data_IF_789032391037
#
_entry.id   IF_789032391037
#
_cell.length_a   1.000
_cell.length_b   1.000
_cell.length_c   1.000
_cell.angle_alpha   90.00
_cell.angle_beta   90.00
_cell.angle_gamma   90.00
#
_symmetry.space_group_name_H-M   'P 1'
#
loop_
_entity.id
_entity.type
_entity.pdbx_description
1 polymer ?
#
# COMPACT_ATOMS: atom_id res chain seq x y z
N UNK A 1 -20.29 3.10 26.08
CA UNK A 1 -20.81 3.27 25.30
C UNK A 1 -20.59 2.22 24.10
N UNK A 2 -21.98 1.27 23.79
CA UNK A 2 -21.63 0.85 23.00
C UNK A 2 -22.06 0.78 21.52
N UNK A 3 -21.42 1.43 20.71
CA UNK A 3 -21.39 2.06 19.25
C UNK A 3 -22.50 0.74 18.52
N UNK A 4 -23.66 1.13 18.01
CA UNK A 4 -24.21 0.09 17.13
C UNK A 4 -23.81 0.21 15.95
N UNK A 5 -23.51 -1.04 15.85
CA UNK A 5 -23.00 -1.33 14.32
C UNK A 5 -23.99 -1.26 13.71
N UNK A 6 -23.91 -0.55 12.52
CA UNK A 6 -25.11 -0.04 11.52
C UNK A 6 -24.91 -1.09 10.61
N UNK A 7 -25.92 -1.70 10.36
CA UNK A 7 -26.19 -3.05 8.87
C UNK A 7 -25.23 -2.67 8.03
N UNK A 8 -24.86 -3.52 6.87
CA UNK A 8 -23.96 -3.94 6.15
C UNK A 8 -24.45 -2.26 5.05
N UNK A 9 -23.55 -1.29 4.92
CA UNK A 9 -24.17 -0.27 3.53
C UNK A 9 -23.50 -0.77 2.15
N UNK A 10 -24.23 -0.28 1.45
CA UNK A 10 -23.33 -0.38 0.10
C UNK A 10 -21.81 0.21 -0.18
N UNK A 11 -21.36 -0.40 -1.04
CA UNK A 11 -20.46 0.22 -1.56
C UNK A 11 -20.54 1.63 -2.18
N UNK A 12 -20.16 3.08 -1.97
CA UNK A 12 -19.47 3.87 -2.76
C UNK A 12 -20.10 3.81 -4.28
N UNK A 13 -20.62 4.84 -5.25
CA UNK A 13 -20.79 4.85 -6.57
C UNK A 13 -19.20 4.82 -7.23
N UNK A 14 -18.34 5.67 -6.69
CA UNK A 14 -17.39 5.89 -7.58
C UNK A 14 -16.61 4.59 -6.90
N UNK A 15 -16.88 3.10 -5.68
CA UNK A 15 -16.03 2.46 -5.60
C UNK A 15 -15.05 1.35 -6.96
N UNK A 16 -15.72 1.39 -7.86
CA UNK A 16 -14.96 0.52 -9.47
C UNK A 16 -13.94 1.89 -9.61
N UNK A 17 -13.76 2.71 -9.54
CA UNK A 17 -12.79 3.90 -9.91
C UNK A 17 -11.65 4.13 -9.03
N UNK A 18 -12.09 4.25 -7.69
CA UNK A 18 -11.22 3.87 -6.43
C UNK A 18 -10.41 2.32 -6.26
N UNK A 19 -10.83 1.71 -7.02
CA UNK A 19 -10.21 -0.26 -7.09
C UNK A 19 -9.36 0.08 -7.87
N UNK A 20 -9.42 0.72 -9.21
CA UNK A 20 -8.83 1.15 -10.37
C UNK A 20 -7.59 2.32 -10.24
N UNK A 21 -7.88 2.53 -9.12
CA UNK A 21 -6.74 3.43 -8.85
C UNK A 21 -6.80 4.93 -8.26
N UNK A 22 -7.93 5.42 -8.84
CA UNK A 22 -8.43 6.71 -8.85
C UNK A 22 -8.14 7.93 -7.46
N UNK A 23 -7.20 8.43 -7.34
CA UNK A 23 -6.98 8.97 -6.28
C UNK A 23 -6.20 8.41 -4.83
N UNK A 24 -5.50 7.11 -5.70
CA UNK A 24 -4.94 6.13 -4.60
C UNK A 24 -3.73 6.80 -3.95
N UNK A 25 -3.84 6.81 -2.62
CA UNK A 25 -2.86 8.19 -1.36
C UNK A 25 -1.51 7.06 -1.81
N UNK A 26 -1.31 5.76 -1.90
CA UNK A 26 -0.48 5.25 -1.50
C UNK A 26 0.98 5.45 -3.09
N UNK A 27 0.23 5.04 -4.48
CA UNK A 27 0.75 5.47 -5.97
C UNK A 27 0.93 7.27 -5.73
N UNK A 28 0.29 8.23 -5.37
CA UNK A 28 0.90 9.45 -4.99
C UNK A 28 1.93 9.35 -3.72
N UNK A 29 2.10 8.70 -2.43
CA UNK A 29 3.22 8.65 -1.94
C UNK A 29 4.50 8.09 -2.16
N UNK A 30 4.21 6.99 -3.29
CA UNK A 30 5.36 6.14 -3.86
C UNK A 30 6.26 7.14 -4.59
N UNK A 31 5.28 7.82 -5.69
CA UNK A 31 5.61 9.04 -6.77
C UNK A 31 6.55 10.21 -5.90
N UNK A 32 5.81 10.93 -5.22
CA UNK A 32 6.18 11.95 -4.21
C UNK A 32 7.08 11.62 -2.87
N UNK A 33 6.70 11.11 -2.37
CA UNK A 33 7.16 10.68 -0.80
C UNK A 33 6.32 11.77 -0.17
N UNK A 34 6.20 11.48 0.92
CA UNK A 34 6.52 12.34 2.09
C UNK A 34 6.71 11.80 3.53
N UNK A 35 7.36 12.36 4.29
CA UNK A 35 8.43 12.16 5.30
C UNK A 35 7.97 12.14 6.84
N UNK A 36 6.29 12.60 5.89
CA UNK A 36 5.81 12.80 8.10
C UNK A 36 4.59 11.77 7.81
N UNK A 37 4.89 10.95 6.81
CA UNK A 37 4.22 9.61 6.66
C UNK A 37 5.38 8.38 6.66
N UNK A 38 6.41 8.21 6.09
CA UNK A 38 7.69 7.17 6.30
C UNK A 38 8.42 8.11 5.41
N UNK A 39 10.05 7.80 5.62
CA UNK A 39 10.88 7.70 5.17
C UNK A 39 11.61 6.54 4.38
N UNK A 40 11.67 6.45 3.00
CA UNK A 40 12.39 5.50 2.45
C UNK A 40 13.60 4.55 2.75
N UNK A 41 14.22 3.79 3.12
CA UNK A 41 15.11 2.61 3.72
C UNK A 41 15.65 1.98 2.67
N UNK A 42 14.94 1.49 1.76
CA UNK A 42 15.03 0.16 0.47
C UNK A 42 14.33 0.67 -0.80
N UNK A 43 15.06 0.23 -2.02
CA UNK A 43 14.26 0.22 -3.30
C UNK A 43 15.18 -1.39 -4.05
N UNK A 44 13.87 -2.32 -3.87
CA UNK A 44 13.87 -3.24 -4.72
C UNK A 44 13.87 -3.02 -5.95
N UNK A 45 13.38 -4.47 -6.37
CA UNK A 45 13.17 -4.77 -8.04
C UNK A 45 11.75 -4.00 -8.34
N UNK A 46 10.91 -4.13 -7.66
CA UNK A 46 9.71 -3.83 -7.57
C UNK A 46 8.81 -3.24 -6.62
N UNK A 47 9.53 -3.23 -5.36
CA UNK A 47 9.00 -2.64 -4.61
C UNK A 47 9.57 -1.46 -3.33
N UNK A 48 9.33 -0.61 -2.86
CA UNK A 48 10.30 0.32 -2.10
C UNK A 48 9.71 -0.14 -0.67
N UNK A 49 10.44 0.38 0.25
CA UNK A 49 10.32 0.16 1.94
C UNK A 49 10.52 1.51 2.36
N UNK A 50 9.56 1.85 3.43
CA UNK A 50 9.81 2.45 3.99
C UNK A 50 10.04 2.83 5.02
N UNK A 51 10.11 3.19 6.32
CA UNK A 51 10.44 3.30 7.48
C UNK A 51 9.48 4.09 8.20
N UNK A 52 7.83 3.46 8.65
CA UNK A 52 7.34 4.56 9.22
C UNK A 52 7.06 5.43 10.16
N UNK A 53 7.46 6.86 9.96
CA UNK A 53 7.08 7.47 11.25
C UNK A 53 5.98 8.24 11.94
N UNK A 54 4.75 7.57 11.62
CA UNK A 54 3.88 7.59 11.91
C UNK A 54 3.46 6.15 12.50
N UNK A 55 3.22 5.85 13.70
CA UNK A 55 3.11 4.41 14.19
C UNK A 55 3.56 4.59 15.83
N UNK A 56 3.11 3.30 16.43
CA UNK A 56 3.34 3.08 17.90
C UNK A 56 4.17 1.86 17.90
N UNK A 57 4.99 1.15 16.93
CA UNK A 57 6.16 0.27 16.74
C UNK A 57 7.24 0.79 16.08
N UNK A 58 7.88 0.77 17.02
CA UNK A 58 9.92 1.26 16.44
C UNK A 58 9.51 0.30 15.20
N UNK A 59 10.43 0.57 14.62
CA UNK A 59 11.04 -0.64 12.91
C UNK A 59 9.87 -1.16 12.36
N UNK A 60 8.67 -0.13 12.55
CA UNK A 60 7.45 -0.53 11.67
C UNK A 60 7.73 -0.19 9.86
N UNK A 61 7.90 -0.77 9.22
CA UNK A 61 7.92 -1.06 7.77
C UNK A 61 7.18 -0.92 7.20
N UNK A 62 6.75 -0.50 6.00
CA UNK A 62 5.65 -0.68 4.83
C UNK A 62 6.59 -1.23 3.80
N UNK A 63 6.21 -2.26 3.04
CA UNK A 63 6.97 -2.22 1.29
C UNK A 63 5.52 -2.31 0.58
N UNK A 64 5.98 -1.53 -0.29
CA UNK A 64 4.79 -0.89 -1.36
C UNK A 64 5.38 -1.21 -3.02
N UNK A 65 4.63 -1.85 -3.20
CA UNK A 65 4.66 -2.34 -4.91
C UNK A 65 4.65 -0.44 -5.32
N UNK A 66 5.49 -0.38 -6.71
CA UNK A 66 5.66 1.00 -7.26
C UNK A 66 5.31 0.97 -8.82
N UNK A 67 5.44 -0.47 -9.58
CA UNK A 67 5.32 -0.82 -10.59
C UNK A 67 3.59 -0.62 -11.40
N UNK A 68 2.71 1.12 -11.14
CA UNK A 68 1.76 1.03 -10.78
C UNK A 68 0.57 0.71 -10.14
N UNK A 69 -0.62 0.95 -10.17
CA UNK A 69 -1.78 0.47 -9.21
C UNK A 69 -2.01 -0.72 -9.48
N UNK A 70 -2.23 -1.16 -8.08
CA UNK A 70 -2.62 -2.69 -8.05
C UNK A 70 -3.48 -3.02 -6.18
N UNK A 71 -4.94 -3.63 -6.73
CA UNK A 71 -5.82 -3.59 -5.43
C UNK A 71 -5.70 -4.56 -5.12
N UNK A 72 -5.45 -5.61 -5.64
CA UNK A 72 -5.34 -7.26 -4.45
C UNK A 72 -3.83 -8.04 -5.60
N UNK A 73 -3.45 -8.52 -4.25
CA UNK A 73 -2.41 -9.24 -4.73
C UNK A 73 -2.79 -10.17 -6.26
N UNK A 74 -4.06 -10.45 -6.21
CA UNK A 74 -4.20 -11.79 -7.72
C UNK A 74 -4.54 -10.64 -8.77
N UNK A 75 -4.44 -9.71 -8.89
CA UNK A 75 -4.56 -8.74 -9.98
C UNK A 75 -2.81 -8.90 -10.83
N UNK A 76 -2.12 -9.19 -9.85
CA UNK A 76 -0.63 -9.40 -10.31
C UNK A 76 -0.27 -10.08 -10.97
N UNK A 77 0.58 -10.35 -11.66
CA UNK A 77 1.04 -11.92 -12.71
C UNK A 77 1.98 -12.29 -11.62
N UNK A 78 2.23 -13.45 -11.64
CA UNK A 78 2.02 -14.69 -10.68
C UNK A 78 4.13 -14.33 -10.73
N UNK A 79 5.18 -13.89 -11.75
CA UNK A 79 6.08 -13.44 -11.51
C UNK A 79 6.18 -12.21 -10.85
N UNK A 80 5.48 -11.36 -11.06
CA UNK A 80 5.59 -9.96 -10.47
C UNK A 80 5.60 -10.40 -8.87
N UNK A 81 4.38 -11.15 -8.49
CA UNK A 81 4.17 -11.14 -7.25
C UNK A 81 5.33 -11.77 -6.50
N UNK A 82 6.09 -13.14 -6.88
CA UNK A 82 7.11 -13.60 -6.58
C UNK A 82 8.10 -12.44 -6.62
N UNK A 83 8.44 -11.41 -7.40
CA UNK A 83 9.61 -10.25 -7.03
C UNK A 83 9.23 -9.43 -6.08
N UNK A 84 8.22 -9.33 -5.50
CA UNK A 84 7.46 -8.55 -4.30
C UNK A 84 7.64 -9.07 -3.72
N UNK A 85 7.41 -10.52 -2.75
CA UNK A 85 7.86 -10.92 -1.98
C UNK A 85 9.27 -11.36 -1.82
N UNK A 86 9.82 -10.98 -2.85
CA UNK A 86 11.55 -11.54 -2.64
C UNK A 86 12.02 -10.16 -2.34
N UNK A 87 11.58 -8.72 -2.88
CA UNK A 87 12.10 -7.51 -2.23
C UNK A 87 11.42 -7.53 -0.69
N UNK A 88 10.41 -7.80 0.05
CA UNK A 88 9.75 -7.53 0.80
C UNK A 88 11.02 -8.64 1.92
N UNK A 89 11.23 -9.75 1.71
CA UNK A 89 11.86 -10.15 2.40
C UNK A 89 13.19 -9.94 2.85
N UNK A 90 13.73 -8.99 1.95
CA UNK A 90 15.07 -7.93 2.26
C UNK A 90 14.81 -6.72 3.24
N UNK A 91 13.87 -6.75 4.04
CA UNK A 91 13.54 -5.26 4.65
C UNK A 91 13.76 -5.44 6.20
#
# INVERSE_FOLDING_TARGET
>A
MTEQRTGWSRWPDDWPATKDGAGCVLCAFVANEDPAWGVRIYTGQVANAYLATIGQMRGYCWVIWRDGHVCEPTDLDPADAQLFFADMLTV
#
